data_IF_356824835242
#
_entry.id   IF_356824835242
#
_cell.length_a   1.000
_cell.length_b   1.000
_cell.length_c   1.000
_cell.angle_alpha   90.00
_cell.angle_beta   90.00
_cell.angle_gamma   90.00
#
_symmetry.space_group_name_H-M   'P 1'
#
loop_
_entity.id
_entity.type
_entity.pdbx_description
1 polymer ?
#
# COMPACT_ATOMS: atom_id res chain seq x y z
N UNK A 1 -12.77 15.43 -75.01
CA UNK A 1 -11.89 16.37 -73.79
C UNK A 1 -12.97 15.83 -72.95
N UNK A 2 -12.08 15.69 -71.73
CA UNK A 2 -13.10 14.84 -70.56
C UNK A 2 -11.89 15.09 -69.75
N UNK A 3 -12.31 16.35 -68.76
CA UNK A 3 -11.63 16.92 -67.53
C UNK A 3 -11.39 15.54 -66.42
N UNK A 4 -10.51 15.17 -66.32
CA UNK A 4 -10.65 14.45 -64.54
C UNK A 4 -10.33 15.52 -63.42
N UNK A 5 -11.39 15.51 -62.90
CA UNK A 5 -10.88 16.09 -61.53
C UNK A 5 -10.45 14.94 -60.60
N UNK A 6 -9.03 14.89 -60.03
CA UNK A 6 -8.42 14.53 -59.00
C UNK A 6 -8.57 15.44 -57.79
N UNK A 7 -9.86 14.81 -56.73
CA UNK A 7 -9.74 15.31 -55.41
C UNK A 7 -8.73 14.31 -54.93
N UNK A 8 -7.57 14.86 -54.19
CA UNK A 8 -7.07 14.51 -53.45
C UNK A 8 -7.53 15.14 -51.34
N UNK A 9 -7.47 13.59 -50.85
CA UNK A 9 -8.32 13.64 -49.86
C UNK A 9 -6.81 13.45 -49.07
N UNK A 10 -7.21 14.63 -48.71
CA UNK A 10 -6.26 14.46 -47.02
C UNK A 10 -6.60 14.19 -45.83
N UNK A 11 -6.30 13.00 -45.58
CA UNK A 11 -6.25 12.35 -44.22
C UNK A 11 -5.49 12.74 -43.53
N UNK A 12 -6.59 13.86 -42.32
CA UNK A 12 -5.26 14.42 -41.07
C UNK A 12 -5.13 13.20 -40.05
N UNK A 13 -3.94 12.49 -40.20
CA UNK A 13 -3.52 11.77 -39.11
C UNK A 13 -3.63 12.53 -37.87
N UNK A 14 -5.10 12.72 -36.95
CA UNK A 14 -4.87 13.14 -35.52
C UNK A 14 -3.59 12.11 -34.86
N UNK A 15 -2.97 12.33 -34.09
CA UNK A 15 -2.49 11.67 -33.35
C UNK A 15 -3.07 12.34 -32.20
N UNK A 16 -3.37 11.45 -31.29
CA UNK A 16 -4.08 11.30 -29.58
C UNK A 16 -2.61 11.14 -29.10
N UNK A 17 -1.77 12.08 -28.44
CA UNK A 17 -1.17 12.20 -27.59
C UNK A 17 -1.68 11.59 -26.25
N UNK A 18 -1.68 10.31 -25.78
CA UNK A 18 -2.34 9.78 -24.63
C UNK A 18 -0.99 9.96 -23.61
N UNK A 19 -1.16 10.90 -22.76
CA UNK A 19 -0.58 11.49 -21.41
C UNK A 19 -0.98 10.19 -20.72
N UNK A 20 -0.80 9.11 -20.12
CA UNK A 20 -0.83 8.22 -19.41
C UNK A 20 0.64 8.83 -18.18
N UNK A 21 -0.77 9.72 -16.89
CA UNK A 21 0.14 10.06 -16.54
C UNK A 21 0.62 8.61 -14.92
N UNK A 22 1.45 8.34 -15.44
CA UNK A 22 2.36 7.04 -14.89
C UNK A 22 2.36 8.19 -13.32
N UNK A 23 1.87 7.17 -12.37
CA UNK A 23 2.24 7.77 -11.10
C UNK A 23 3.77 7.11 -10.46
N UNK A 24 4.58 8.46 -10.63
CA UNK A 24 6.03 7.88 -10.82
C UNK A 24 5.94 7.84 -8.84
N UNK A 25 6.29 6.69 -8.78
CA UNK A 25 6.25 5.90 -7.54
C UNK A 25 7.64 7.05 -7.22
N UNK A 26 7.65 7.81 -6.01
CA UNK A 26 8.70 8.69 -5.79
C UNK A 26 9.20 7.78 -4.73
N UNK A 27 10.91 7.94 -5.53
CA UNK A 27 11.81 7.05 -4.78
C UNK A 27 12.25 8.65 -3.68
N UNK A 28 12.82 7.71 -2.54
CA UNK A 28 13.42 8.53 -1.40
C UNK A 28 14.82 8.60 -2.19
N UNK A 29 15.58 9.67 -2.25
CA UNK A 29 16.54 9.91 -2.29
C UNK A 29 17.56 8.93 -2.17
N UNK A 30 19.10 8.66 -2.46
CA UNK A 30 20.06 7.41 -1.61
C UNK A 30 20.14 7.89 -0.52
N UNK A 31 20.60 7.10 0.50
CA UNK A 31 20.81 7.30 1.82
C UNK A 31 19.75 8.31 2.73
N UNK A 32 18.54 8.24 2.49
CA UNK A 32 17.52 9.05 3.33
C UNK A 32 16.14 7.62 3.19
N UNK A 33 15.35 8.14 4.46
CA UNK A 33 13.96 7.20 4.82
C UNK A 33 13.10 8.59 4.20
N UNK A 34 12.22 7.53 3.16
CA UNK A 34 11.03 8.42 2.64
C UNK A 34 9.87 8.04 3.41
N UNK A 35 9.28 9.58 3.78
CA UNK A 35 7.95 8.95 4.75
C UNK A 35 6.98 9.67 4.32
N UNK A 36 5.79 8.83 3.53
CA UNK A 36 4.92 9.49 3.11
C UNK A 36 3.26 9.06 3.81
N UNK A 37 2.91 10.17 3.88
CA UNK A 37 1.44 10.15 4.82
C UNK A 37 0.11 9.89 4.06
N UNK A 38 -0.82 9.00 4.12
CA UNK A 38 -1.52 8.10 3.22
C UNK A 38 -2.91 8.91 3.81
N UNK A 39 -2.76 9.18 5.21
CA UNK A 39 -3.85 10.05 5.93
C UNK A 39 -4.44 8.72 6.93
N UNK A 40 -5.12 10.27 7.82
CA UNK A 40 -5.24 9.08 9.20
C UNK A 40 -4.04 8.56 9.80
N UNK A 41 -3.83 7.26 10.21
CA UNK A 41 -2.74 6.02 10.71
C UNK A 41 -2.12 5.58 9.41
N UNK A 42 -2.64 5.65 8.39
CA UNK A 42 -1.95 5.10 7.17
C UNK A 42 -0.67 5.51 6.51
N UNK A 43 0.74 5.14 6.65
CA UNK A 43 1.93 5.32 6.20
C UNK A 43 2.48 4.31 4.97
N UNK A 44 3.44 5.02 4.38
CA UNK A 44 3.79 4.15 3.72
C UNK A 44 5.22 4.74 3.51
N UNK A 45 6.27 3.95 3.81
CA UNK A 45 7.68 4.37 4.63
C UNK A 45 8.68 3.33 3.18
N UNK A 46 9.43 4.29 3.06
CA UNK A 46 10.45 3.89 1.93
C UNK A 46 12.14 3.63 2.54
N UNK A 47 12.82 2.29 2.97
CA UNK A 47 13.79 2.71 3.94
C UNK A 47 15.05 3.25 2.96
N UNK A 48 16.33 3.51 3.36
CA UNK A 48 17.26 3.63 2.76
C UNK A 48 17.84 2.27 1.91
N UNK A 49 17.84 0.97 2.17
CA UNK A 49 18.02 0.41 0.85
C UNK A 49 16.56 0.07 -0.09
N UNK A 50 15.45 1.31 -0.15
CA UNK A 50 14.83 1.00 -1.18
C UNK A 50 13.42 -0.20 -0.85
N UNK A 51 13.61 -1.12 0.50
CA UNK A 51 12.37 -2.03 1.31
C UNK A 51 10.99 -0.61 1.46
N UNK A 52 9.69 -1.14 1.01
CA UNK A 52 8.88 -0.31 1.27
C UNK A 52 8.17 -1.32 2.31
N UNK A 53 7.45 -0.48 3.30
CA UNK A 53 6.63 -0.69 3.79
C UNK A 53 5.34 0.19 4.43
N UNK A 54 4.62 -0.62 4.24
CA UNK A 54 2.94 0.15 4.50
C UNK A 54 2.73 0.10 6.55
N UNK A 55 2.05 1.01 6.51
CA UNK A 55 1.24 0.91 8.05
C UNK A 55 -0.10 1.22 8.30
N UNK A 56 -0.81 0.40 8.34
CA UNK A 56 -2.21 1.38 8.76
C UNK A 56 -3.02 1.28 7.37
N UNK A 57 -2.79 -0.03 6.40
CA UNK A 57 -3.81 0.39 5.11
C UNK A 57 -5.00 0.78 5.20
N UNK A 58 -5.56 1.93 5.60
CA UNK A 58 -6.72 2.41 5.63
C UNK A 58 -6.95 3.30 4.62
N UNK A 59 -6.75 3.41 3.04
CA UNK A 59 -6.72 3.86 2.03
C UNK A 59 -8.40 4.16 1.45
N UNK A 60 -8.88 3.26 0.48
CA UNK A 60 -9.99 3.44 -0.48
C UNK A 60 -10.85 3.99 0.35
N UNK A 61 -11.40 3.70 1.63
CA UNK A 61 -12.82 4.91 2.28
C UNK A 61 -12.18 5.74 2.85
N UNK A 62 -10.53 6.23 3.07
CA UNK A 62 -10.42 6.71 3.60
C UNK A 62 -10.82 8.42 3.27
N UNK A 63 -11.07 9.52 4.52
CA UNK A 63 -11.27 10.43 3.05
C UNK A 63 -10.40 11.54 3.15
N UNK A 64 -8.92 11.32 3.56
CA UNK A 64 -7.89 12.13 4.04
C UNK A 64 -6.83 11.45 3.32
N UNK A 65 -6.85 10.12 2.52
CA UNK A 65 -5.97 9.60 1.38
C UNK A 65 -6.06 10.41 0.31
N UNK A 66 -4.98 10.77 -0.29
CA UNK A 66 -4.92 11.49 -1.83
C UNK A 66 -5.62 10.63 -2.89
N UNK A 67 -5.91 11.39 -3.92
CA UNK A 67 -6.99 10.71 -4.73
C UNK A 67 -6.21 10.07 -5.33
N UNK A 68 -4.84 10.00 -5.94
CA UNK A 68 -3.91 9.15 -6.31
C UNK A 68 -3.61 7.41 -5.54
N UNK A 69 -3.67 7.76 -4.47
CA UNK A 69 -3.69 6.58 -3.74
C UNK A 69 -4.68 5.57 -3.26
N UNK A 70 -6.12 6.28 -3.53
CA UNK A 70 -7.23 5.45 -3.66
C UNK A 70 -7.26 3.92 -4.32
N UNK A 71 -6.42 3.98 -5.28
CA UNK A 71 -6.34 2.62 -6.18
C UNK A 71 -5.33 1.83 -5.38
N UNK A 72 -5.09 0.43 -4.68
CA UNK A 72 -4.13 0.24 -3.80
C UNK A 72 -3.32 -0.21 -4.88
N UNK A 73 -3.29 -0.46 -6.70
CA UNK A 73 -2.41 -0.44 -7.39
C UNK A 73 -1.09 0.75 -7.21
N UNK A 74 -1.93 1.78 -6.88
CA UNK A 74 -0.89 3.27 -7.25
C UNK A 74 0.54 3.21 -5.84
N UNK A 75 0.41 2.40 -4.87
CA UNK A 75 1.61 1.94 -3.94
C UNK A 75 2.72 1.48 -4.57
N UNK A 76 2.23 0.94 -5.37
CA UNK A 76 3.64 -0.32 -6.50
C UNK A 76 3.74 -1.41 -5.74
N UNK A 77 5.20 -1.55 -5.46
CA UNK A 77 5.78 -2.52 -4.79
C UNK A 77 5.23 -2.60 -3.18
N UNK A 78 5.05 -3.35 -2.05
CA UNK A 78 5.27 -3.19 -0.89
C UNK A 78 5.84 -4.68 -0.48
N UNK A 79 7.01 -4.64 0.40
CA UNK A 79 7.91 -5.92 0.48
C UNK A 79 7.43 -5.92 2.33
N UNK A 80 6.50 -5.02 2.98
CA UNK A 80 6.16 -5.42 4.04
C UNK A 80 4.79 -4.51 4.39
N UNK A 81 3.75 -5.34 5.21
CA UNK A 81 2.63 -4.83 5.84
C UNK A 81 2.82 -4.60 7.42
N UNK A 82 2.58 -4.12 8.15
CA UNK A 82 2.43 -3.80 9.28
C UNK A 82 0.78 -3.06 9.32
N UNK A 83 0.13 -3.67 11.08
CA UNK A 83 -1.17 -3.46 11.22
C UNK A 83 -1.21 -3.89 12.59
N UNK A 84 -1.65 -2.08 13.28
CA UNK A 84 -0.92 -1.45 14.72
C UNK A 84 -2.25 -2.51 15.61
N UNK A 85 -3.60 -2.77 15.04
CA UNK A 85 -4.62 -3.30 15.72
C UNK A 85 -6.05 -3.47 14.51
N UNK A 86 -7.02 -4.12 14.96
CA UNK A 86 -8.15 -4.25 14.42
C UNK A 86 -9.18 -3.65 14.22
N UNK A 87 -8.75 -2.26 14.30
CA UNK A 87 -10.18 -1.48 14.25
C UNK A 87 -10.36 -1.31 12.20
N UNK A 88 -11.04 -0.86 11.93
CA UNK A 88 -11.83 -0.56 10.34
C UNK A 88 -10.55 0.32 9.72
N UNK A 89 -10.45 1.23 10.45
CA UNK A 89 -9.68 2.46 10.15
C UNK A 89 -8.06 2.19 9.73
N UNK A 90 -7.64 1.02 10.49
CA UNK A 90 -6.39 1.05 10.20
C UNK A 90 -6.32 -0.68 9.06
N UNK A 91 -7.01 -1.71 9.52
CA UNK A 91 -6.99 -3.04 8.81
C UNK A 91 -8.03 -2.96 7.68
N UNK A 92 -8.57 -2.20 7.32
CA UNK A 92 -9.92 -2.38 6.00
C UNK A 92 -9.09 -3.03 4.85
N UNK A 93 -7.93 -1.97 4.37
CA UNK A 93 -7.07 -2.46 2.50
C UNK A 93 -6.42 -3.61 3.23
N UNK A 94 -5.54 -4.02 4.03
CA UNK A 94 -4.68 -4.42 4.28
C UNK A 94 -4.92 -5.80 3.73
N UNK A 95 -5.77 -6.76 4.15
CA UNK A 95 -5.96 -8.33 3.33
C UNK A 95 -6.06 -7.94 1.85
N UNK A 96 -6.70 -6.76 1.39
CA UNK A 96 -6.48 -6.44 0.14
C UNK A 96 -5.35 -6.24 -0.74
N UNK A 97 -4.63 -5.47 -0.13
CA UNK A 97 -3.39 -5.07 -0.45
C UNK A 97 -2.41 -6.45 -0.52
N UNK A 98 -2.29 -6.66 0.47
CA UNK A 98 -1.21 -8.34 0.69
C UNK A 98 -1.81 -8.98 -0.51
N UNK A 99 -2.82 -9.64 -0.85
CA UNK A 99 -3.12 -10.42 -1.82
C UNK A 99 -2.65 -9.61 -3.21
N UNK A 100 -2.75 -8.54 -3.59
CA UNK A 100 -2.30 -7.73 -4.80
C UNK A 100 -0.62 -7.86 -4.49
N UNK A 101 -0.20 -7.36 -3.22
CA UNK A 101 1.40 -7.64 -3.77
C UNK A 101 2.20 -8.58 -3.36
N UNK A 102 1.50 -9.48 -2.52
CA UNK A 102 1.83 -10.85 -2.02
C UNK A 102 3.01 -10.24 -0.67
N UNK A 103 2.95 -8.82 -0.49
CA UNK A 103 3.72 -8.60 0.90
C UNK A 103 3.25 -9.63 2.29
N UNK A 104 3.84 -10.23 3.08
CA UNK A 104 3.81 -10.39 4.35
C UNK A 104 3.49 -9.44 5.19
N UNK A 105 2.18 -9.88 6.07
CA UNK A 105 1.68 -8.59 6.77
C UNK A 105 2.16 -9.45 8.49
N UNK A 106 2.44 -8.60 9.35
CA UNK A 106 2.45 -8.58 10.44
C UNK A 106 1.64 -7.57 11.46
N UNK A 107 0.92 -8.64 12.18
CA UNK A 107 0.11 -7.64 13.35
C UNK A 107 -0.12 -8.09 14.48
N UNK A 108 -0.61 -7.70 15.68
CA UNK A 108 -1.16 -8.20 16.54
C UNK A 108 -1.61 -9.74 16.61
N UNK A 109 -1.31 -10.86 17.52
CA UNK A 109 -1.20 -12.49 17.20
C UNK A 109 -2.58 -12.82 17.29
N UNK A 110 -3.75 -12.05 17.67
CA UNK A 110 -5.14 -12.52 17.64
C UNK A 110 -5.45 -11.91 16.44
N UNK A 111 -5.27 -10.75 15.99
CA UNK A 111 -5.82 -10.28 14.67
C UNK A 111 -5.06 -11.22 13.34
N UNK A 112 -3.91 -11.39 13.37
CA UNK A 112 -3.14 -12.40 12.51
C UNK A 112 -3.43 -13.84 12.43
N UNK A 113 -3.99 -14.05 13.82
CA UNK A 113 -4.96 -15.69 14.18
C UNK A 113 -6.19 -15.59 13.23
N UNK A 114 -6.87 -14.55 14.04
CA UNK A 114 -7.93 -14.32 12.58
C UNK A 114 -8.18 -14.62 11.42
N UNK A 115 -7.59 -13.34 11.07
CA UNK A 115 -6.99 -13.52 9.24
C UNK A 115 -6.85 -15.54 8.98
N UNK A 116 -6.59 -15.23 9.54
CA UNK A 116 -5.97 -17.57 9.14
C UNK A 116 -6.46 -17.94 9.06
N UNK A 117 -7.66 -18.44 10.49
CA UNK A 117 -8.87 -18.97 10.56
C UNK A 117 -9.96 -18.82 9.99
N UNK A 118 -9.68 -17.10 9.71
CA UNK A 118 -11.22 -17.25 8.90
C UNK A 118 -11.00 -17.26 7.22
N UNK A 119 -9.82 -17.51 6.55
CA UNK A 119 -9.23 -17.82 5.59
C UNK A 119 -9.06 -16.41 5.22
N UNK A 120 -9.16 -15.50 5.61
CA UNK A 120 -8.80 -13.79 4.85
C UNK A 120 -7.63 -14.20 4.09
N UNK A 121 -6.60 -14.22 4.52
CA UNK A 121 -5.55 -14.19 4.66
C UNK A 121 -4.59 -15.87 4.87
N UNK A 122 -3.27 -16.51 3.83
CA UNK A 122 -2.60 -17.79 4.13
C UNK A 122 -1.86 -17.65 5.63
N UNK A 123 -1.76 -18.32 5.68
CA UNK A 123 -0.61 -18.76 6.83
C UNK A 123 0.50 -18.38 7.22
N UNK A 124 1.16 -18.14 5.50
CA UNK A 124 2.56 -18.00 5.34
C UNK A 124 2.65 -16.32 5.49
N UNK A 125 1.53 -15.62 4.83
CA UNK A 125 1.21 -14.26 5.00
C UNK A 125 0.33 -13.49 5.76
N UNK A 126 -0.24 -13.84 6.71
CA UNK A 126 -0.32 -13.31 7.94
C UNK A 126 0.64 -14.03 9.19
N UNK A 127 1.03 -12.95 9.88
CA UNK A 127 2.22 -13.12 10.32
C UNK A 127 1.84 -12.80 12.13
N UNK A 128 2.55 -12.98 13.39
CA UNK A 128 1.93 -12.59 14.90
C UNK A 128 2.53 -11.96 15.20
N UNK A 129 2.66 -11.12 15.86
CA UNK A 129 4.05 -10.28 16.92
C UNK A 129 3.24 -9.79 17.72
N UNK A 130 4.23 -9.86 19.38
CA UNK A 130 3.48 -9.34 20.31
C UNK A 130 3.64 -8.40 20.70
N UNK A 131 3.18 -6.99 21.88
CA UNK A 131 3.34 -6.03 22.45
C UNK A 131 4.47 -6.34 22.88
N UNK A 132 6.07 -5.22 22.92
CA UNK A 132 7.10 -5.80 23.03
C UNK A 132 8.39 -6.51 22.18
N UNK A 133 7.58 -7.27 21.35
CA UNK A 133 8.32 -8.22 20.55
C UNK A 133 9.00 -7.21 19.81
N UNK A 134 10.47 -7.72 18.65
CA UNK A 134 10.53 -7.37 17.71
C UNK A 134 10.75 -8.11 16.22
N UNK A 135 11.03 -7.89 15.43
CA UNK A 135 11.06 -8.60 13.79
C UNK A 135 12.79 -7.87 13.01
N UNK A 136 13.45 -8.43 12.30
CA UNK A 136 14.09 -7.80 11.70
C UNK A 136 13.62 -8.33 10.17
N UNK A 137 13.04 -7.88 9.33
CA UNK A 137 12.04 -8.94 8.17
C UNK A 137 13.26 -8.72 6.75
N UNK A 138 13.93 -7.98 6.71
CA UNK A 138 14.79 -8.04 5.72
C UNK A 138 16.57 -7.80 6.44
N UNK A 139 16.09 -9.26 7.09
CA UNK A 139 17.77 -9.51 7.77
C UNK A 139 18.29 -8.95 8.31
N UNK A 140 19.90 -9.14 8.84
CA UNK A 140 20.82 -8.76 9.75
C UNK A 140 20.87 -7.33 8.80
N UNK A 141 21.43 -6.40 9.74
CA UNK A 141 21.11 -5.00 9.23
C UNK A 141 20.72 -4.30 8.43
N UNK A 142 19.79 -4.76 8.34
CA UNK A 142 18.01 -4.15 8.14
C UNK A 142 17.48 -3.44 9.07
N UNK A 143 16.19 -3.04 8.79
CA UNK A 143 15.00 -1.98 9.86
C UNK A 143 14.90 -3.26 10.84
N UNK A 144 14.55 -3.16 12.73
CA UNK A 144 13.94 -3.01 13.31
C UNK A 144 12.94 -2.33 13.54
N UNK A 145 11.87 -3.53 13.57
CA UNK A 145 10.58 -2.99 13.97
C UNK A 145 10.40 -3.82 15.05
N UNK A 146 9.89 -2.86 16.03
CA UNK A 146 9.09 -3.26 17.16
C UNK A 146 8.07 -2.90 17.81
N UNK A 147 7.25 -3.88 18.18
CA UNK A 147 5.51 -3.00 18.37
C UNK A 147 5.57 -3.05 20.20
N UNK A 148 4.99 -1.89 20.04
CA UNK A 148 4.98 -0.91 21.49
C UNK A 148 3.77 -1.38 22.16
N UNK A 149 3.70 -1.19 23.52
CA UNK A 149 2.18 -1.33 24.05
C UNK A 149 1.69 0.35 23.97
N UNK A 150 0.28 -0.22 23.32
CA UNK A 150 -0.61 0.94 23.52
C UNK A 150 -1.68 0.60 24.01
N UNK A 151 -2.08 1.79 24.71
CA UNK A 151 -3.71 1.65 25.43
C UNK A 151 -4.82 2.31 24.59
N UNK A 152 -5.66 1.31 24.24
CA UNK A 152 -6.33 2.20 23.29
C UNK A 152 -8.22 2.05 24.31
N UNK A 153 -8.87 2.65 23.87
CA UNK A 153 -10.28 2.70 24.36
C UNK A 153 -11.07 1.61 23.52
N UNK A 154 -11.88 1.03 23.77
CA UNK A 154 -12.89 0.22 23.33
C UNK A 154 -14.27 0.94 23.47
N UNK A 155 -14.91 1.35 22.42
CA UNK A 155 -16.23 1.78 22.60
C UNK A 155 -17.09 0.87 23.67
N UNK A 156 -17.65 1.26 25.34
CA UNK A 156 -18.34 0.89 25.77
C UNK A 156 -19.39 0.99 24.84
N UNK A 157 -20.08 -0.51 25.41
CA UNK A 157 -21.49 -1.02 24.94
C UNK A 157 -22.30 -0.48 25.81
N UNK A 158 -23.17 1.13 24.95
CA UNK A 158 -24.03 1.46 25.73
C UNK A 158 -25.42 1.11 26.06
#
# INVERSE_FOLDING_TARGET
MTLLRSFARLAGFVLALVFTAAAQAQTAPAGKIGVLWLGQSAFKITTVTGKVIVIDPYLTANPKTPEAYKKLEALGKVDLMLVTHGHRDHVLDAPALAKLTGAPLWAPAGLAQSMQTLGILPVAQANRMNKGGSITPFGAGGVRITMTRAEHSWPRAS
#
